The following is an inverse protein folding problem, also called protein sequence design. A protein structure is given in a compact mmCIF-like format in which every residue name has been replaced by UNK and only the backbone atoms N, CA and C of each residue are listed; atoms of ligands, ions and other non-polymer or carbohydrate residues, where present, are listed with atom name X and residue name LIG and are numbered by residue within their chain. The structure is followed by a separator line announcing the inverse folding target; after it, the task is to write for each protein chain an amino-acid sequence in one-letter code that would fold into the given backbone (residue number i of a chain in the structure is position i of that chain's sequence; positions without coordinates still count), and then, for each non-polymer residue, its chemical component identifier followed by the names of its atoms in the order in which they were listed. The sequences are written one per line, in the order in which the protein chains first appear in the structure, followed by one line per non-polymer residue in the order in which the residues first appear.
data_IF_377392342301
#
_entry.id   IF_377392342301
#
_cell.length_a   1.000
_cell.length_b   1.000
_cell.length_c   1.000
_cell.angle_alpha   90.00
_cell.angle_beta   90.00
_cell.angle_gamma   90.00
#
_symmetry.space_group_name_H-M   'P 1'
#
loop_
_entity.id
_entity.type
_entity.pdbx_description
1 polymer ?
#
# COMPACT_ATOMS: atom_id res chain seq x y z
N UNK A 1 -58.58 28.86 -51.26
CA UNK A 1 -58.37 27.68 -51.65
C UNK A 1 -57.06 26.97 -50.97
N UNK A 2 -57.30 25.91 -50.92
CA UNK A 2 -57.59 25.20 -50.25
C UNK A 2 -55.69 24.17 -49.14
N UNK A 3 -55.77 24.22 -47.78
CA UNK A 3 -55.60 22.44 -47.41
C UNK A 3 -54.07 21.90 -47.75
N UNK A 4 -53.27 22.16 -46.26
CA UNK A 4 -52.87 21.16 -45.40
C UNK A 4 -51.86 19.67 -47.12
N UNK A 5 -51.00 19.35 -47.07
CA UNK A 5 -50.15 18.15 -46.47
C UNK A 5 -49.18 17.90 -46.19
N UNK A 6 -48.60 17.38 -44.65
CA UNK A 6 -48.17 17.07 -44.23
C UNK A 6 -46.76 15.38 -44.58
N UNK A 7 -45.86 15.72 -45.09
CA UNK A 7 -44.67 14.44 -45.34
C UNK A 7 -44.56 13.90 -44.24
N UNK A 8 -44.89 13.00 -43.89
CA UNK A 8 -44.44 11.73 -42.74
C UNK A 8 -43.04 10.79 -42.98
N UNK A 9 -41.70 11.34 -42.50
CA UNK A 9 -40.75 10.61 -42.98
C UNK A 9 -40.98 9.65 -41.70
N UNK A 10 -40.80 8.28 -42.61
CA UNK A 10 -40.76 6.57 -42.22
C UNK A 10 -39.53 6.45 -41.75
N UNK A 11 -39.63 6.59 -40.32
CA UNK A 11 -38.32 6.31 -39.17
C UNK A 11 -38.69 4.53 -39.25
N UNK A 12 -37.21 3.61 -40.23
CA UNK A 12 -37.07 2.44 -40.44
C UNK A 12 -36.63 1.83 -39.10
N UNK A 13 -37.29 1.21 -38.29
CA UNK A 13 -37.09 0.14 -37.23
C UNK A 13 -36.64 -0.63 -37.63
N UNK A 14 -35.16 -1.04 -37.79
CA UNK A 14 -34.62 -2.29 -38.03
C UNK A 14 -34.35 -3.24 -36.55
N UNK A 15 -35.25 -3.77 -36.62
CA UNK A 15 -36.04 -4.96 -35.33
C UNK A 15 -34.45 -6.02 -35.73
N UNK A 16 -33.42 -5.67 -35.09
CA UNK A 16 -32.57 -7.37 -35.41
C UNK A 16 -33.19 -8.11 -34.11
N UNK A 17 -33.97 -8.93 -34.56
CA UNK A 17 -34.26 -10.51 -34.04
C UNK A 17 -33.01 -11.02 -34.43
N UNK A 18 -32.38 -11.25 -32.35
CA UNK A 18 -31.32 -12.10 -32.39
C UNK A 18 -32.08 -13.61 -32.33
N UNK A 19 -32.14 -14.67 -33.33
CA UNK A 19 -32.21 -15.82 -33.25
C UNK A 19 -30.97 -16.49 -32.61
N UNK A 20 -31.79 -17.04 -30.96
CA UNK A 20 -31.71 -18.00 -30.11
C UNK A 20 -31.34 -19.14 -30.57
N UNK A 21 -30.19 -19.58 -31.33
CA UNK A 21 -29.62 -21.18 -32.03
C UNK A 21 -28.64 -21.52 -30.44
N UNK A 22 -29.44 -22.51 -29.92
CA UNK A 22 -29.20 -23.27 -29.01
C UNK A 22 -27.67 -24.38 -29.18
N UNK A 23 -26.66 -23.40 -29.77
CA UNK A 23 -25.40 -24.25 -29.79
C UNK A 23 -24.79 -23.97 -28.10
N UNK A 24 -24.31 -25.46 -27.53
CA UNK A 24 -23.16 -25.26 -26.16
C UNK A 24 -21.96 -25.17 -27.22
N UNK A 25 -21.39 -23.42 -27.19
CA UNK A 25 -20.26 -22.41 -27.69
C UNK A 25 -19.49 -22.92 -26.66
N UNK A 26 -19.20 -23.87 -25.91
CA UNK A 26 -18.31 -23.80 -24.96
C UNK A 26 -16.90 -22.77 -25.31
N UNK A 27 -17.31 -21.37 -24.17
CA UNK A 27 -16.07 -20.26 -24.15
C UNK A 27 -14.83 -20.97 -23.87
N UNK A 28 -13.64 -21.25 -24.75
CA UNK A 28 -12.34 -20.99 -24.30
C UNK A 28 -11.99 -20.45 -23.44
N UNK A 29 -12.28 -20.23 -22.27
CA UNK A 29 -12.11 -18.78 -21.15
C UNK A 29 -10.41 -18.90 -20.88
N UNK A 30 -9.91 -17.74 -21.01
CA UNK A 30 -8.76 -18.15 -20.52
C UNK A 30 -8.24 -18.21 -19.01
N UNK A 31 -7.46 -19.15 -18.29
CA UNK A 31 -7.45 -19.10 -16.67
C UNK A 31 -6.12 -18.52 -16.77
N UNK A 32 -6.61 -18.12 -15.38
CA UNK A 32 -5.24 -16.97 -14.33
C UNK A 32 -5.05 -17.80 -13.37
N UNK A 33 -3.80 -17.48 -13.08
CA UNK A 33 -2.97 -18.26 -11.65
C UNK A 33 -2.36 -17.24 -10.68
N UNK A 34 -2.06 -17.26 -10.01
CA UNK A 34 -1.45 -16.85 -8.84
C UNK A 34 -0.49 -17.70 -8.10
N UNK A 35 1.00 -16.66 -7.88
CA UNK A 35 1.66 -17.43 -7.21
C UNK A 35 2.62 -15.82 -6.00
N UNK A 36 2.96 -16.16 -5.04
CA UNK A 36 3.34 -15.23 -4.21
C UNK A 36 4.91 -15.85 -4.07
N UNK A 37 5.88 -15.39 -3.81
CA UNK A 37 7.12 -15.48 -3.61
C UNK A 37 7.77 -14.80 -2.63
N UNK A 38 8.18 -14.85 -0.99
CA UNK A 38 8.69 -14.16 -0.38
C UNK A 38 10.17 -14.14 0.10
N UNK A 39 10.81 -13.08 -0.16
CA UNK A 39 12.51 -12.72 -0.02
C UNK A 39 12.88 -13.13 1.21
N UNK A 40 14.14 -12.81 1.47
CA UNK A 40 14.81 -12.80 2.61
C UNK A 40 14.27 -11.84 4.48
N UNK A 41 14.52 -13.04 5.48
CA UNK A 41 14.35 -12.58 6.41
C UNK A 41 15.11 -11.06 6.64
N UNK A 42 14.07 -10.21 7.77
CA UNK A 42 14.47 -9.27 7.82
C UNK A 42 14.73 -8.18 6.73
N UNK A 43 14.23 -8.21 5.13
CA UNK A 43 14.59 -7.13 4.38
C UNK A 43 14.79 -5.61 5.26
N UNK A 44 15.68 -5.22 4.70
CA UNK A 44 16.09 -3.66 5.37
C UNK A 44 15.47 -3.34 6.55
N UNK A 45 15.39 -4.21 7.61
CA UNK A 45 15.38 -4.06 9.19
C UNK A 45 16.67 -3.21 9.75
N UNK A 46 17.76 -3.24 8.96
CA UNK A 46 18.56 -3.01 9.34
C UNK A 46 18.42 -0.90 9.27
N UNK A 47 17.85 -0.38 7.91
CA UNK A 47 17.84 0.51 7.57
C UNK A 47 16.85 1.59 8.52
N UNK A 48 15.82 0.25 8.90
CA UNK A 48 14.63 0.70 9.55
C UNK A 48 15.00 0.76 11.11
N UNK A 49 15.69 0.33 11.18
CA UNK A 49 16.32 0.24 13.20
C UNK A 49 17.57 1.43 13.41
N UNK A 50 17.66 1.82 12.31
CA UNK A 50 18.74 2.97 12.29
C UNK A 50 17.64 4.27 12.52
N UNK A 51 16.79 4.28 11.38
CA UNK A 51 16.15 5.53 11.43
C UNK A 51 15.08 5.52 13.01
N UNK A 52 14.95 4.18 13.52
CA UNK A 52 14.47 4.27 15.00
C UNK A 52 15.35 4.91 16.33
N UNK A 53 16.38 4.44 15.95
CA UNK A 53 17.81 4.74 16.57
C UNK A 53 18.06 6.36 16.41
N UNK A 54 17.56 6.83 15.78
CA UNK A 54 17.94 8.15 15.34
C UNK A 54 17.03 9.45 16.32
N UNK A 55 15.79 8.26 16.33
CA UNK A 55 14.56 9.23 16.78
C UNK A 55 14.40 9.13 18.78
N UNK A 56 15.50 7.95 19.35
CA UNK A 56 16.04 7.45 20.11
C UNK A 56 14.85 6.40 20.78
N UNK A 57 14.25 5.64 19.76
CA UNK A 57 13.82 4.33 19.93
C UNK A 57 14.59 3.13 20.12
N UNK A 58 14.39 1.85 20.20
CA UNK A 58 14.84 0.41 20.70
C UNK A 58 14.60 0.10 18.70
N UNK A 59 15.78 -0.44 18.79
CA UNK A 59 15.73 -1.59 17.60
C UNK A 59 14.49 -2.42 17.59
N UNK A 60 13.83 -2.76 16.74
CA UNK A 60 13.14 -3.91 16.38
C UNK A 60 13.63 -4.98 16.43
N UNK A 61 13.14 -5.86 17.29
CA UNK A 61 13.44 -7.63 17.39
C UNK A 61 13.14 -8.09 15.99
N UNK A 62 13.56 -8.88 15.28
CA UNK A 62 13.26 -9.77 14.08
C UNK A 62 12.42 -10.52 14.53
N UNK A 63 11.29 -10.82 14.08
CA UNK A 63 10.15 -11.52 14.28
C UNK A 63 10.96 -12.89 13.74
N UNK A 64 10.78 -14.30 14.69
CA UNK A 64 11.34 -15.89 14.00
C UNK A 64 9.92 -16.04 13.14
N UNK A 65 10.17 -16.87 12.10
CA UNK A 65 9.56 -17.52 11.27
C UNK A 65 8.82 -18.89 12.52
N UNK A 66 7.51 -18.79 12.02
CA UNK A 66 6.38 -19.64 13.23
C UNK A 66 5.95 -18.78 14.14
N UNK A 67 6.78 -17.84 14.91
CA UNK A 67 5.81 -17.22 15.81
C UNK A 67 4.40 -16.21 15.32
N UNK A 68 3.57 -17.03 16.40
CA UNK A 68 2.13 -16.58 15.98
C UNK A 68 1.93 -15.17 16.15
N UNK A 69 1.20 -14.42 15.37
CA UNK A 69 0.62 -13.66 15.41
C UNK A 69 1.79 -12.28 15.08
N UNK A 70 2.63 -12.84 14.86
CA UNK A 70 4.12 -11.75 14.00
C UNK A 70 5.08 -11.80 12.98
N UNK A 71 4.36 -13.13 12.13
CA UNK A 71 5.04 -12.76 10.90
C UNK A 71 3.81 -12.74 9.80
N UNK A 72 4.28 -11.92 8.71
CA UNK A 72 3.46 -12.11 7.68
C UNK A 72 3.27 -14.02 6.97
N UNK A 73 1.47 -14.06 6.70
CA UNK A 73 1.59 -15.19 6.11
C UNK A 73 2.62 -16.01 5.27
N UNK A 74 2.89 -16.92 5.09
CA UNK A 74 3.43 -18.20 4.11
C UNK A 74 3.24 -17.71 2.83
N UNK A 75 4.46 -17.98 1.62
CA UNK A 75 4.19 -18.17 0.82
C UNK A 75 3.11 -18.98 0.00
N UNK A 76 2.43 -19.46 -1.00
CA UNK A 76 1.82 -20.42 -1.58
C UNK A 76 2.15 -20.26 -2.88
N UNK A 77 2.25 -21.54 -3.28
CA UNK A 77 3.07 -22.31 -4.50
C UNK A 77 1.89 -22.27 -5.78
N UNK A 78 0.62 -22.51 -5.65
CA UNK A 78 -0.13 -22.46 -6.41
C UNK A 78 -1.24 -21.87 -6.02
N UNK A 79 -2.25 -20.78 -5.60
CA UNK A 79 -3.68 -20.40 -5.31
C UNK A 79 -4.50 -20.38 -6.59
N UNK A 80 -5.38 -20.88 -6.22
CA UNK A 80 -6.75 -21.43 -7.40
C UNK A 80 -7.48 -19.74 -7.08
N UNK A 81 -7.74 -19.21 -8.19
CA UNK A 81 -8.94 -18.13 -8.44
C UNK A 81 -9.94 -17.66 -7.31
N UNK A 82 -10.10 -18.35 -6.31
CA UNK A 82 -10.41 -17.31 -5.15
C UNK A 82 -10.07 -16.68 -4.49
N UNK A 83 -11.26 -15.29 -3.98
CA UNK A 83 -11.99 -14.29 -3.82
C UNK A 83 -11.59 -14.74 -1.94
N UNK A 84 -11.29 -16.13 -1.50
CA UNK A 84 -10.39 -16.10 -0.47
C UNK A 84 -9.23 -15.99 -0.13
N UNK A 85 -7.89 -15.67 -0.70
CA UNK A 85 -6.68 -15.78 -0.69
C UNK A 85 -6.14 -14.83 0.21
N UNK A 86 -5.70 -14.90 1.23
CA UNK A 86 -4.53 -13.95 1.95
C UNK A 86 -3.91 -12.88 1.21
N UNK A 87 -3.28 -13.38 0.14
CA UNK A 87 -2.49 -12.37 -0.51
C UNK A 87 -3.10 -11.48 -1.80
N UNK A 88 -4.54 -12.12 -1.89
CA UNK A 88 -5.19 -11.45 -3.00
C UNK A 88 -5.03 -9.50 -3.06
N UNK A 89 -5.03 -9.19 -1.96
CA UNK A 89 -5.11 -7.40 -1.68
C UNK A 89 -4.17 -6.80 -2.28
N UNK A 90 -2.90 -7.67 -1.90
CA UNK A 90 -1.79 -7.10 -1.88
C UNK A 90 -1.36 -7.47 -3.44
N UNK A 91 -1.69 -8.42 -4.33
CA UNK A 91 -1.33 -8.83 -5.62
C UNK A 91 -2.40 -8.29 -6.73
N UNK A 92 -3.32 -7.87 -6.20
CA UNK A 92 -4.18 -6.74 -6.66
C UNK A 92 -4.16 -5.47 -7.33
N UNK A 93 -2.76 -4.78 -5.79
CA UNK A 93 -2.00 -3.63 -5.61
C UNK A 93 -0.88 -3.66 -6.57
N UNK A 94 -0.26 -5.07 -6.47
CA UNK A 94 0.92 -5.00 -7.33
C UNK A 94 0.97 -5.09 -8.76
N UNK A 95 -0.26 -5.34 -9.40
CA UNK A 95 -0.39 -6.05 -10.70
C UNK A 95 -1.91 -5.97 -10.90
N UNK A 96 -1.86 -4.37 -11.09
CA UNK A 96 -3.26 -3.51 -11.58
C UNK A 96 -3.72 -4.71 -12.62
N UNK A 97 -5.16 -4.95 -12.28
CA UNK A 97 -5.93 -5.78 -13.35
C UNK A 97 -6.07 -4.28 -15.13
N UNK A 98 -6.31 -4.34 -16.02
CA UNK A 98 -6.87 -3.39 -16.99
C UNK A 98 -8.53 -2.75 -16.76
N UNK A 99 -8.96 -2.74 -16.27
CA UNK A 99 -10.29 -2.21 -15.51
C UNK A 99 -11.14 -3.11 -15.56
N UNK A 100 -11.52 -3.71 -14.65
CA UNK A 100 -12.84 -4.24 -13.49
C UNK A 100 -12.85 -5.26 -12.98
N UNK A 101 -12.22 -5.15 -11.76
CA UNK A 101 -12.25 -6.28 -10.74
C UNK A 101 -13.16 -5.43 -10.05
N UNK A 102 -14.70 -5.76 -9.09
CA UNK A 102 -15.29 -5.67 -8.16
C UNK A 102 -14.66 -5.62 -6.94
N UNK A 103 -14.77 -4.84 -5.52
CA UNK A 103 -13.79 -5.06 -4.60
C UNK A 103 -14.67 -6.37 -4.35
N UNK A 104 -14.21 -7.92 -3.96
CA UNK A 104 -14.41 -9.25 -3.47
C UNK A 104 -14.39 -8.64 -1.82
N UNK A 105 -15.76 -8.95 -1.57
CA UNK A 105 -16.15 -8.73 -0.42
C UNK A 105 -16.53 -10.30 -0.15
N UNK A 106 -14.85 -11.35 -0.16
CA UNK A 106 -15.09 -12.97 0.58
C UNK A 106 -14.22 -12.69 1.67
N UNK A 107 -14.42 -13.26 2.65
CA UNK A 107 -13.62 -13.10 3.74
C UNK A 107 -12.54 -14.26 3.52
N UNK A 108 -11.46 -13.89 3.38
CA UNK A 108 -10.38 -15.23 3.50
C UNK A 108 -10.16 -15.85 4.53
N UNK A 109 -10.19 -17.16 4.59
CA UNK A 109 -9.71 -18.39 5.57
C UNK A 109 -8.94 -17.75 6.48
N UNK A 110 -7.57 -17.49 5.53
CA UNK A 110 -6.20 -16.81 6.24
C UNK A 110 -6.09 -15.41 6.46
N UNK A 111 -6.29 -15.07 7.54
CA UNK A 111 -6.43 -13.17 7.22
C UNK A 111 -4.48 -12.46 8.14
N UNK A 112 -4.27 -11.88 7.38
CA UNK A 112 -2.80 -11.07 8.07
C UNK A 112 -2.97 -10.90 9.82
N UNK A 113 -2.03 -10.90 10.55
CA UNK A 113 -1.95 -10.85 11.72
C UNK A 113 -2.43 -9.59 11.89
N UNK A 114 -2.91 -9.00 13.28
CA UNK A 114 -2.75 -7.80 14.14
C UNK A 114 -1.34 -7.57 13.88
N UNK A 115 -1.01 -6.22 13.33
CA UNK A 115 0.16 -5.52 13.02
C UNK A 115 -0.32 -4.01 12.51
N UNK A 116 0.68 -3.24 12.89
CA UNK A 116 0.87 -1.95 11.25
C UNK A 116 1.84 -2.19 10.41
N UNK A 117 1.20 -1.99 9.13
CA UNK A 117 2.17 -2.64 8.23
C UNK A 117 2.36 -1.45 7.24
N UNK A 118 3.89 -1.32 6.90
CA UNK A 118 4.47 -0.32 5.94
C UNK A 118 4.77 -1.07 4.97
N UNK A 119 4.40 -0.36 3.91
CA UNK A 119 4.63 -0.82 2.14
C UNK A 119 5.04 -0.30 1.27
N UNK A 120 6.10 -0.65 0.69
CA UNK A 120 6.53 0.34 -0.68
C UNK A 120 6.61 -1.01 -1.81
N UNK A 121 6.19 -0.70 -3.08
CA UNK A 121 6.19 -0.87 -4.46
C UNK A 121 7.69 -0.78 -4.12
N UNK A 122 8.15 -2.14 -5.50
CA UNK A 122 10.01 -1.92 -5.18
C UNK A 122 10.09 -2.80 -6.84
N UNK A 123 11.05 -2.24 -7.43
CA UNK A 123 11.43 -3.01 -8.52
C UNK A 123 12.05 -4.56 -8.69
N UNK A 124 12.54 -4.57 -7.61
CA UNK A 124 13.77 -5.31 -7.67
C UNK A 124 13.42 -6.62 -6.48
N UNK A 125 14.04 -7.76 -5.97
CA UNK A 125 14.19 -8.55 -5.02
C UNK A 125 14.75 -8.21 -3.65
N UNK A 126 15.93 -7.10 -3.77
CA UNK A 126 16.84 -6.30 -3.35
C UNK A 126 16.47 -4.90 -3.32
N UNK A 127 15.47 -4.28 -3.11
CA UNK A 127 15.07 -2.66 -2.56
C UNK A 127 16.42 -2.26 -2.16
N UNK A 128 16.22 -0.52 -3.14
CA UNK A 128 17.28 0.48 -1.71
C UNK A 128 16.57 0.69 -0.78
N UNK A 129 17.35 -0.38 0.63
CA UNK A 129 16.35 0.21 1.91
C UNK A 129 16.45 1.47 2.08
N UNK A 130 17.36 2.48 1.76
CA UNK A 130 17.35 4.01 2.56
C UNK A 130 16.56 4.49 1.27
N UNK A 131 16.67 4.34 0.53
CA UNK A 131 15.44 4.97 -0.30
C UNK A 131 13.97 4.76 -0.17
N UNK A 132 13.63 3.18 0.34
CA UNK A 132 12.26 3.06 0.81
C UNK A 132 12.32 3.76 1.97
N UNK A 133 12.75 3.53 3.49
CA UNK A 133 12.47 4.06 4.39
C UNK A 133 12.57 5.83 4.55
N UNK A 134 13.75 6.54 3.54
CA UNK A 134 13.47 7.54 3.21
C UNK A 134 12.17 8.49 2.67
N UNK A 135 11.66 7.43 1.74
CA UNK A 135 10.40 7.33 1.30
C UNK A 135 9.15 7.95 1.91
N UNK A 136 9.27 6.33 3.17
CA UNK A 136 8.42 6.18 4.49
C UNK A 136 8.32 7.42 5.18
N UNK A 137 9.83 7.96 5.79
CA UNK A 137 10.02 9.47 6.10
C UNK A 137 9.49 10.82 5.70
N UNK A 138 9.13 10.99 4.17
CA UNK A 138 8.78 11.89 3.88
C UNK A 138 6.99 12.21 3.99
N UNK A 139 6.42 10.95 4.25
CA UNK A 139 4.94 11.02 5.19
C UNK A 139 4.65 12.00 6.05
N UNK A 140 6.13 11.71 6.91
CA UNK A 140 5.80 13.34 8.08
C UNK A 140 5.37 14.53 7.74
N UNK A 141 5.33 14.98 6.18
CA UNK A 141 4.97 16.36 5.48
C UNK A 141 3.20 16.13 5.86
N UNK A 142 2.43 15.27 5.72
CA UNK A 142 1.32 14.71 5.86
C UNK A 142 0.76 14.92 6.99
N UNK A 143 1.36 15.16 8.27
CA UNK A 143 0.84 15.50 9.91
C UNK A 143 1.49 17.22 10.06
N UNK A 144 0.37 17.44 10.43
CA UNK A 144 0.10 19.14 10.83
C UNK A 144 0.71 18.64 12.65
N UNK A 145 0.83 17.94 13.26
CA UNK A 145 0.83 17.15 14.69
C UNK A 145 1.31 16.22 14.96
N UNK A 146 0.46 15.71 16.48
CA UNK A 146 1.03 14.48 16.63
C UNK A 146 -0.13 13.75 15.37
N UNK A 147 0.20 12.59 14.83
CA UNK A 147 -0.44 11.87 13.74
C UNK A 147 -1.71 10.98 14.55
N UNK A 148 -3.01 11.50 14.42
CA UNK A 148 -4.38 11.15 14.57
C UNK A 148 -4.48 9.53 14.68
N UNK A 149 -5.02 9.33 16.20
CA UNK A 149 -5.61 7.63 16.15
C UNK A 149 -6.41 7.55 14.86
N UNK A 150 -6.28 5.97 14.52
CA UNK A 150 -7.31 5.90 13.22
C UNK A 150 -8.40 6.01 13.31
N UNK A 151 -9.09 6.08 14.31
CA UNK A 151 -10.61 6.28 14.49
C UNK A 151 -10.97 7.94 14.29
N UNK A 152 -10.04 8.88 14.43
CA UNK A 152 -10.21 10.28 14.52
C UNK A 152 -10.03 10.58 13.13
N UNK A 153 -9.25 9.80 12.27
CA UNK A 153 -8.82 10.48 11.15
C UNK A 153 -8.30 8.98 9.94
N UNK A 154 -9.86 8.59 9.98
CA UNK A 154 -10.10 7.43 8.62
C UNK A 154 -8.64 7.75 6.98
N UNK A 155 -9.36 8.81 6.97
CA UNK A 155 -8.87 9.24 5.51
C UNK A 155 -7.37 9.53 5.41
N UNK A 156 -6.96 10.12 6.27
CA UNK A 156 -5.45 10.33 6.36
C UNK A 156 -4.44 9.10 6.21
N UNK A 157 -5.14 7.76 6.33
CA UNK A 157 -4.43 6.42 6.65
C UNK A 157 -5.16 5.78 5.47
N UNK A 158 -5.96 6.18 4.33
CA UNK A 158 -5.85 5.67 3.44
C UNK A 158 -4.77 5.66 2.51
N UNK A 159 -3.50 6.81 2.56
CA UNK A 159 -2.28 7.08 2.06
C UNK A 159 -1.65 6.07 3.00
N UNK A 160 -0.62 5.10 2.32
CA UNK A 160 -0.35 3.77 2.76
C UNK A 160 1.10 4.54 2.92
N UNK A 161 1.45 5.66 2.64
CA UNK A 161 2.76 6.18 3.41
C UNK A 161 2.68 6.50 4.44
N UNK A 162 1.49 7.13 5.08
CA UNK A 162 1.08 7.46 6.33
C UNK A 162 1.13 6.70 7.28
N UNK A 163 0.63 5.23 6.79
CA UNK A 163 0.80 3.96 7.77
C UNK A 163 1.87 3.62 7.97
N UNK A 164 2.78 3.47 6.78
CA UNK A 164 3.89 3.08 6.80
C UNK A 164 4.96 4.01 8.01
N UNK A 165 4.96 5.11 7.70
CA UNK A 165 5.49 6.09 8.20
C UNK A 165 5.43 5.16 9.41
N UNK A 166 3.93 5.65 10.34
CA UNK A 166 3.57 5.10 11.83
C UNK A 166 4.17 3.17 12.09
N UNK A 167 4.22 2.35 10.90
CA UNK A 167 4.87 1.44 11.37
C UNK A 167 5.83 1.44 11.66
N UNK A 168 6.72 2.25 11.11
CA UNK A 168 8.35 2.29 11.20
C UNK A 168 8.77 2.96 12.35
N UNK A 169 7.96 3.97 12.64
CA UNK A 169 8.38 4.23 14.09
C UNK A 169 7.71 3.82 15.49
N UNK A 170 7.16 2.67 15.12
CA UNK A 170 6.13 1.68 16.39
C UNK A 170 6.77 2.18 17.67
N UNK A 171 6.61 2.89 18.76
CA UNK A 171 7.11 3.15 19.86
C UNK A 171 7.49 2.20 21.10
N UNK A 172 6.53 0.98 20.82
CA UNK A 172 6.05 0.07 22.09
C UNK A 172 7.67 -0.63 22.23
N UNK A 173 7.70 -0.79 23.66
CA UNK A 173 8.81 -1.33 24.07
C UNK A 173 8.93 -2.93 24.07
N UNK A 174 9.57 -3.59 23.02
CA UNK A 174 10.24 -4.74 22.76
C UNK A 174 9.69 -5.04 21.23
N UNK A 175 9.39 -4.35 20.63
CA UNK A 175 8.47 -4.07 19.47
C UNK A 175 8.97 -4.83 17.74
N UNK A 176 7.87 -5.98 17.56
CA UNK A 176 8.82 -6.86 16.49
C UNK A 176 8.81 -6.22 15.09
N UNK A 177 9.04 -6.78 14.31
CA UNK A 177 8.86 -6.14 12.74
C UNK A 177 9.13 -7.75 12.11
N UNK A 178 8.53 -8.34 11.06
CA UNK A 178 8.74 -8.91 10.13
C UNK A 178 8.64 -8.54 8.63
N UNK A 179 9.72 -8.48 8.02
CA UNK A 179 10.10 -7.75 7.11
C UNK A 179 10.37 -8.48 6.03
N UNK A 180 9.91 -8.83 4.43
CA UNK A 180 9.93 -9.35 3.61
C UNK A 180 9.83 -8.62 2.00
N UNK A 181 10.49 -9.05 1.05
CA UNK A 181 10.06 -8.37 0.09
C UNK A 181 9.27 -9.60 -0.39
N UNK A 182 8.00 -9.03 -1.46
CA UNK A 182 6.85 -10.06 -1.69
C UNK A 182 6.60 -10.34 -2.89
N UNK A 183 6.89 -11.18 -3.90
CA UNK A 183 6.49 -10.89 -5.65
C UNK A 183 5.43 -11.53 -5.58
N UNK A 184 4.33 -11.10 -6.37
CA UNK A 184 3.09 -11.34 -6.97
C UNK A 184 3.71 -11.48 -7.83
N UNK A 185 3.05 -12.86 -8.87
CA UNK A 185 3.26 -13.18 -10.00
C UNK A 185 1.75 -14.06 -10.64
N UNK A 186 1.26 -13.75 -11.87
CA UNK A 186 -0.02 -13.69 -12.41
C UNK A 186 0.43 -14.49 -13.75
N UNK A 187 0.24 -15.85 -14.11
CA UNK A 187 0.23 -16.14 -15.32
C UNK A 187 -1.21 -16.41 -15.67
N UNK A 188 -1.54 -15.77 -17.31
CA UNK A 188 -2.41 -15.92 -17.72
C UNK A 188 -2.27 -16.70 -19.13
N UNK A 189 -2.92 -18.44 -18.98
CA UNK A 189 -2.65 -19.58 -20.29
C UNK A 189 -4.18 -18.90 -20.56
N UNK A 190 -3.71 -18.70 -22.06
CA UNK A 190 -5.52 -18.38 -23.07
C UNK A 190 -5.88 -19.89 -23.07
N UNK A 191 -7.16 -20.12 -23.42
CA UNK A 191 -8.01 -21.25 -23.83
C UNK A 191 -7.68 -21.46 -25.12
N UNK A 192 -8.08 -23.64 -25.33
CA UNK A 192 -7.73 -23.55 -26.48
C UNK A 192 -8.23 -22.99 -27.92
N UNK A 193 -8.16 -22.96 -28.77
CA UNK A 193 -8.83 -22.02 -30.02
C UNK A 193 -9.61 -23.05 -30.40
N UNK A 194 -11.07 -22.61 -30.63
CA UNK A 194 -11.82 -23.44 -31.63
C UNK A 194 -10.93 -24.15 -33.11
N UNK A 195 -11.71 -25.23 -33.29
CA UNK A 195 -11.06 -25.92 -34.39
C UNK A 195 -11.85 -25.18 -35.81
N UNK A 196 -10.96 -24.33 -36.39
CA UNK A 196 -11.72 -23.65 -37.85
C UNK A 196 -11.33 -24.69 -38.66
N UNK A 197 -11.56 -25.53 -39.27
CA UNK A 197 -10.80 -26.15 -40.16
C UNK A 197 -10.52 -25.13 -41.59
N UNK A 198 -9.41 -24.52 -41.38
CA UNK A 198 -8.45 -24.17 -43.01
C UNK A 198 -6.74 -24.13 -41.97
N UNK A 199 -5.61 -24.57 -42.99
CA UNK A 199 -4.69 -24.22 -42.44
C UNK A 199 -4.14 -22.80 -42.98
N UNK A 200 -4.33 -21.85 -41.23
CA UNK A 200 -3.77 -20.69 -41.34
C UNK A 200 -2.99 -20.56 -40.01
N UNK A 201 -1.58 -19.87 -40.35
CA UNK A 201 -0.40 -19.70 -39.75
C UNK A 201 -0.23 -19.87 -38.06
N UNK A 202 0.65 -20.68 -37.46
CA UNK A 202 0.72 -20.87 -36.00
C UNK A 202 0.49 -19.80 -35.30
N UNK A 203 -0.45 -18.99 -35.10
CA UNK A 203 -0.51 -17.99 -34.30
C UNK A 203 0.16 -18.58 -33.06
N UNK A 204 0.69 -18.79 -32.22
CA UNK A 204 0.75 -19.61 -30.99
C UNK A 204 0.72 -18.22 -30.02
N UNK A 205 -0.66 -18.60 -28.75
CA UNK A 205 -1.19 -18.13 -28.36
C UNK A 205 -0.36 -17.88 -26.99
N UNK A 206 0.55 -17.11 -26.58
CA UNK A 206 1.63 -16.78 -25.87
C UNK A 206 0.80 -16.79 -24.65
N UNK A 207 1.45 -17.18 -23.28
CA UNK A 207 1.42 -16.99 -21.63
C UNK A 207 1.76 -16.32 -21.57
N UNK A 208 0.44 -15.20 -20.68
CA UNK A 208 1.60 -13.77 -20.42
C UNK A 208 1.78 -14.21 -19.14
N UNK A 209 2.66 -12.80 -18.72
CA UNK A 209 3.22 -13.61 -17.04
C UNK A 209 3.62 -11.55 -16.86
N UNK A 210 2.65 -11.41 -15.85
CA UNK A 210 3.12 -10.18 -14.93
C UNK A 210 3.75 -10.56 -13.65
N UNK A 211 4.32 -9.52 -13.49
CA UNK A 211 4.77 -9.76 -12.21
C UNK A 211 4.81 -8.19 -11.22
N UNK A 212 4.85 -7.99 -10.01
CA UNK A 212 4.60 -6.85 -8.92
C UNK A 212 5.44 -7.17 -8.26
N UNK A 213 6.05 -6.53 -7.11
CA UNK A 213 7.22 -6.57 -5.81
C UNK A 213 7.15 -6.06 -5.20
N UNK A 214 7.05 -5.25 -3.59
CA UNK A 214 6.70 -4.84 -2.85
C UNK A 214 7.86 -5.12 -1.26
N UNK A 215 8.36 -4.17 -0.58
CA UNK A 215 8.79 -4.58 0.40
C UNK A 215 7.61 -4.19 1.63
N UNK A 216 7.09 -5.36 2.10
CA UNK A 216 5.88 -5.77 3.22
C UNK A 216 6.63 -5.34 5.02
N UNK A 217 6.67 -4.73 5.35
CA UNK A 217 6.99 -5.28 6.96
C UNK A 217 5.96 -4.87 8.28
N UNK A 218 5.53 -6.20 8.17
CA UNK A 218 4.71 -5.84 9.11
C UNK A 218 5.36 -5.51 11.06
N UNK A 219 4.68 -4.64 11.69
CA UNK A 219 5.04 -3.85 13.19
C UNK A 219 4.15 -4.91 14.12
N UNK A 220 4.67 -4.62 15.37
CA UNK A 220 3.79 -5.34 16.36
C UNK A 220 4.51 -4.97 17.76
N UNK A 221 3.54 -4.35 18.50
CA UNK A 221 1.90 -4.66 19.11
C UNK A 221 1.82 -3.49 17.48
N UNK A 222 0.24 -3.86 16.78
CA UNK A 222 -0.80 -2.75 16.40
C UNK A 222 -0.66 -1.48 17.28
N UNK A 223 -0.18 -0.23 16.59
CA UNK A 223 -0.04 1.07 16.93
C UNK A 223 -1.50 1.70 16.23
N UNK A 224 -1.80 1.19 15.13
CA UNK A 224 -3.10 2.02 14.41
C UNK A 224 -4.10 0.58 14.21
N UNK A 225 -4.35 0.60 15.23
CA UNK A 225 -5.78 -0.43 15.08
C UNK A 225 -7.24 0.41 14.68
N UNK A 226 -8.01 -0.21 13.92
CA UNK A 226 -9.34 0.75 13.31
C UNK A 226 -9.73 0.95 14.33
N UNK A 227 -10.31 0.38 14.98
CA UNK A 227 -11.25 1.14 16.62
C UNK A 227 -10.60 1.76 17.50
N UNK A 228 -9.41 2.45 17.84
CA UNK A 228 -8.66 2.91 19.03
C UNK A 228 -8.72 4.32 18.43
N UNK A 229 -9.02 5.05 19.72
CA UNK A 229 -8.92 6.57 20.67
C UNK A 229 -7.76 6.81 20.58
N UNK A 230 -6.64 5.51 20.76
CA UNK A 230 -5.04 6.11 21.36
C UNK A 230 -4.55 6.35 19.86
N UNK A 231 -3.75 7.89 19.92
CA UNK A 231 -2.66 8.48 18.79
C UNK A 231 -1.22 7.27 19.02
N UNK A 232 -1.07 6.65 17.85
CA UNK A 232 0.07 5.98 17.52
C UNK A 232 1.51 6.49 18.70
N UNK A 233 1.64 8.28 18.38
CA UNK A 233 2.89 8.25 19.42
C UNK A 233 2.36 9.43 20.48
N UNK A 234 2.93 9.94 21.17
CA UNK A 234 2.80 10.77 22.18
C UNK A 234 3.33 11.68 21.79
N UNK A 235 3.11 12.96 22.51
CA UNK A 235 4.23 14.61 22.11
C UNK A 235 5.49 14.45 22.34
N UNK A 236 5.96 13.77 23.20
CA UNK A 236 7.46 13.86 23.26
C UNK A 236 8.07 12.43 22.36
N UNK A 237 7.55 11.93 22.18
CA UNK A 237 8.07 10.91 21.00
C UNK A 237 8.07 11.48 19.61
N UNK A 238 6.32 12.19 19.18
CA UNK A 238 6.33 13.04 18.12
C UNK A 238 7.56 13.81 17.62
N UNK A 239 7.69 15.06 19.05
CA UNK A 239 8.81 16.12 18.95
C UNK A 239 9.92 15.29 18.40
N UNK A 240 10.47 14.18 18.80
CA UNK A 240 11.85 13.35 18.87
C UNK A 240 12.32 13.28 17.53
N UNK A 241 10.41 12.50 16.95
CA UNK A 241 10.67 12.46 15.26
C UNK A 241 10.63 13.79 14.23
N UNK A 242 10.44 14.51 14.65
CA UNK A 242 9.95 15.81 14.07
C UNK A 242 11.43 16.23 14.02
N UNK A 243 12.08 16.51 15.27
CA UNK A 243 13.51 16.87 15.38
C UNK A 243 14.55 16.19 14.48
N UNK A 244 14.32 15.18 14.26
CA UNK A 244 15.29 14.47 13.56
C UNK A 244 15.24 14.68 12.15
N UNK A 245 13.89 14.61 11.79
CA UNK A 245 13.70 15.01 10.34
C UNK A 245 13.86 16.65 9.31
N UNK A 246 13.36 17.12 10.57
CA UNK A 246 13.57 18.60 10.02
C UNK A 246 14.79 19.31 10.65
N UNK A 247 15.74 18.56 11.90
CA UNK A 247 16.66 19.37 12.37
C UNK A 247 17.92 18.75 11.34
N UNK A 248 17.87 17.66 10.43
CA UNK A 248 18.97 17.99 9.38
C UNK A 248 19.23 18.92 8.40
N UNK A 249 18.35 20.34 8.44
CA UNK A 249 18.78 21.86 7.92
C UNK A 249 19.11 21.93 9.01
N UNK A 250 20.98 22.87 9.08
CA UNK A 250 21.37 23.63 9.57
C UNK A 250 20.43 25.32 10.07
N UNK A 251 19.66 25.00 11.53
CA UNK A 251 19.17 26.32 11.66
C UNK A 251 20.51 27.31 12.58
N UNK A 252 20.54 28.09 10.97
CA UNK A 252 21.28 29.32 11.52
C UNK A 252 19.88 30.39 12.45
N UNK A 253 20.44 30.08 13.58
CA UNK A 253 19.69 30.75 14.80
C UNK A 253 19.70 32.37 14.15
N UNK A 254 18.57 33.17 13.98
CA UNK A 254 18.79 34.38 14.26
C UNK A 254 19.11 34.76 15.56
N UNK A 255 20.57 35.19 15.31
CA UNK A 255 21.45 35.75 16.34
C UNK A 255 20.46 37.05 17.36
N UNK A 256 19.51 36.83 18.38
CA UNK A 256 19.18 37.47 19.47
C UNK A 256 19.88 38.59 19.89
N UNK A 257 20.06 39.71 19.08
CA UNK A 257 20.38 41.11 19.21
C UNK A 257 20.27 41.74 20.91
N UNK A 258 21.26 41.57 21.56
CA UNK A 258 20.74 42.23 23.16
C UNK A 258 20.17 43.48 23.02
N UNK A 259 19.02 43.44 24.20
CA UNK A 259 18.63 44.38 24.47
C UNK A 259 19.71 45.19 25.56
N UNK A 260 20.03 46.12 25.15
CA UNK A 260 20.52 47.14 26.19
C UNK A 260 19.99 48.36 27.19
N UNK A 261 20.00 47.33 28.32
CA UNK A 261 19.30 48.40 29.15
C UNK A 261 19.92 49.95 29.73
N UNK A 262 19.43 51.11 29.30
CA UNK A 262 20.47 52.22 29.93
C UNK A 262 19.67 52.33 31.36
N UNK A 263 20.14 52.09 32.44
CA UNK A 263 19.86 52.44 34.15
C UNK A 263 20.48 54.68 33.85
N UNK A 264 19.93 55.18 33.89
CA UNK A 264 20.38 56.80 34.72
C UNK A 264 19.70 57.06 35.91
N UNK A 265 20.07 57.04 37.05
CA UNK A 265 19.32 57.74 38.50
C UNK A 265 19.22 59.31 38.83
N UNK A 266 18.45 59.69 38.90
CA UNK A 266 18.09 60.77 40.08
C UNK A 266 18.96 61.59 40.39
N UNK A 267 18.80 62.75 40.23
CA UNK A 267 18.94 63.81 41.68
C UNK A 267 18.46 65.03 41.38
N UNK A 268 18.36 65.33 42.44
CA UNK A 268 16.85 65.91 43.36
C UNK A 268 17.48 67.91 43.46
N UNK A 269 16.47 68.57 43.29
CA UNK A 269 16.46 69.50 44.35
C UNK A 269 15.91 70.85 43.65
N UNK A 270 14.97 71.67 44.81
CA UNK A 270 14.72 73.18 44.97
C UNK A 270 13.50 73.44 43.68
#
# INVERSE_FOLDING_TARGET
MPALRLLTVVSASLLLLARADGGDGQSSSATTKYKVTLGTDDACLSEINNARKDVGFNDFVAAKQGEQGKTLPEADTESPTTENWVWKPVCDVLIPEDAKSQKSEGAAEKKFASGTYAFQVVSAPNPDCTAVVDTWKKAHSNFSGVPPSKKDSNTLYDNHENVSFVAIYNPSEGATAHCRVVTCTKKITPGPAAPQGEPQEEDTTEEETKEGSALICMTTPDVLPEDSKTAPFTEEQWGRIVTVLEGSASTVFPTVLGIITAVFAVVAAM
#
